data_IF_876297715108
#
_entry.id   IF_876297715108
#
_cell.length_a   1.000
_cell.length_b   1.000
_cell.length_c   1.000
_cell.angle_alpha   90.00
_cell.angle_beta   90.00
_cell.angle_gamma   90.00
#
_symmetry.space_group_name_H-M   'P 1'
#
loop_
_entity.id
_entity.type
_entity.pdbx_description
1 polymer ?
#
# COMPACT_ATOMS: atom_id res chain seq x y z
N UNK A 1 10.18 -1.80 2.59
CA UNK A 1 9.74 -2.41 1.14
C UNK A 1 8.45 -3.80 1.18
N UNK A 2 7.96 -3.43 0.23
CA UNK A 2 6.63 -4.91 -0.05
C UNK A 2 7.75 -5.97 -0.35
N UNK A 3 7.62 -7.30 0.29
CA UNK A 3 8.01 -8.60 -0.33
C UNK A 3 7.07 -9.20 -1.18
N UNK A 4 6.24 -8.69 -1.06
CA UNK A 4 4.92 -9.99 -1.94
C UNK A 4 5.27 -9.48 -3.09
N UNK A 5 5.90 -8.76 -4.10
CA UNK A 5 6.31 -9.13 -5.19
C UNK A 5 7.54 -9.02 -5.80
N UNK A 6 8.36 -9.82 -4.85
CA UNK A 6 9.80 -9.92 -4.81
C UNK A 6 9.64 -11.36 -5.11
N UNK A 7 10.02 -12.08 -6.60
CA UNK A 7 10.34 -13.09 -6.85
C UNK A 7 11.51 -13.93 -6.49
N UNK A 8 11.13 -15.18 -6.06
CA UNK A 8 12.34 -16.04 -5.33
C UNK A 8 12.18 -15.83 -3.52
N UNK A 9 11.82 -15.44 -3.27
CA UNK A 9 10.96 -15.43 -2.22
C UNK A 9 10.39 -16.33 -1.54
N UNK A 10 10.47 -17.68 -0.56
CA UNK A 10 9.64 -18.25 0.13
C UNK A 10 8.41 -17.63 0.39
N UNK A 11 6.84 -18.74 0.58
CA UNK A 11 5.86 -18.27 0.92
C UNK A 11 5.96 -17.45 2.13
N UNK A 12 6.35 -18.47 3.13
CA UNK A 12 6.66 -18.63 4.51
C UNK A 12 7.12 -17.12 5.03
N UNK A 13 8.16 -16.57 4.38
CA UNK A 13 8.74 -15.42 4.56
C UNK A 13 7.95 -14.04 4.32
N UNK A 14 7.14 -14.73 3.24
CA UNK A 14 6.57 -13.13 2.62
C UNK A 14 5.37 -13.29 3.77
N UNK A 15 4.72 -14.33 4.09
CA UNK A 15 3.77 -14.26 5.34
C UNK A 15 4.09 -13.68 6.75
N UNK A 16 5.76 -14.15 7.06
CA UNK A 16 6.02 -13.20 8.05
C UNK A 16 6.39 -11.60 7.96
N UNK A 17 6.80 -11.20 7.14
CA UNK A 17 7.60 -9.96 6.85
C UNK A 17 6.13 -9.16 6.04
N UNK A 18 4.89 -9.21 6.04
CA UNK A 18 3.79 -8.79 6.34
C UNK A 18 3.07 -7.09 6.57
N UNK A 19 3.60 -6.46 5.72
CA UNK A 19 3.75 -4.93 6.03
C UNK A 19 2.32 -4.70 7.15
N UNK A 20 1.94 -3.51 7.44
CA UNK A 20 0.63 -2.79 8.13
C UNK A 20 -0.23 -2.40 7.23
N UNK A 21 -0.69 -2.33 5.91
CA UNK A 21 -1.12 -2.33 5.00
C UNK A 21 -1.41 -3.33 4.57
N UNK A 22 -0.72 -4.76 4.64
CA UNK A 22 -1.33 -6.14 3.91
C UNK A 22 -1.77 -7.24 5.13
N UNK A 23 -1.48 -6.86 6.47
CA UNK A 23 -2.48 -7.38 7.54
C UNK A 23 -3.69 -6.96 7.62
N UNK A 24 -4.33 -5.80 7.63
CA UNK A 24 -5.59 -5.59 7.39
C UNK A 24 -6.16 -4.84 8.75
N UNK A 25 -7.09 -4.19 8.83
CA UNK A 25 -7.34 -3.45 10.45
C UNK A 25 -7.73 -4.38 11.21
N UNK A 26 -8.81 -5.39 10.99
CA UNK A 26 -9.69 -6.62 11.42
C UNK A 26 -8.37 -6.78 12.47
N UNK A 27 -7.46 -7.18 12.00
CA UNK A 27 -6.62 -8.37 12.67
C UNK A 27 -5.63 -7.81 13.92
N UNK A 28 -5.32 -6.24 13.71
CA UNK A 28 -5.39 -5.27 14.67
C UNK A 28 -5.87 -4.66 15.55
N UNK A 29 -7.04 -4.50 15.53
CA UNK A 29 -8.17 -4.58 16.49
C UNK A 29 -8.77 -5.67 16.94
N UNK A 30 -8.54 -7.16 16.63
CA UNK A 30 -8.81 -8.10 17.39
C UNK A 30 -7.96 -8.36 17.78
N UNK A 31 -6.47 -8.35 17.62
CA UNK A 31 -5.59 -7.99 18.89
C UNK A 31 -5.02 -7.50 19.66
N UNK A 32 -6.25 -6.30 19.36
CA UNK A 32 -5.84 -4.57 20.36
C UNK A 32 -7.14 -5.17 21.79
N UNK A 33 -8.23 -5.41 21.20
CA UNK A 33 -9.25 -5.78 21.68
C UNK A 33 -9.09 -6.81 23.21
N UNK A 34 -8.01 -8.07 22.35
CA UNK A 34 -7.85 -9.21 23.15
C UNK A 34 -7.13 -8.99 24.02
N UNK A 35 -6.32 -8.56 23.85
CA UNK A 35 -5.32 -7.22 25.18
C UNK A 35 -5.72 -6.76 25.74
N UNK A 36 -6.64 -5.75 25.39
CA UNK A 36 -7.46 -4.46 25.93
C UNK A 36 -7.79 -4.97 27.89
N UNK A 37 -8.11 -6.25 27.61
CA UNK A 37 -9.21 -7.25 29.02
C UNK A 37 -8.09 -7.19 30.20
N UNK A 38 -6.61 -7.35 29.76
CA UNK A 38 -5.52 -6.27 30.45
C UNK A 38 -4.94 -5.34 31.17
N UNK A 39 -5.22 -4.49 30.46
CA UNK A 39 -5.17 -2.83 30.64
C UNK A 39 -5.92 -2.03 31.17
N UNK A 40 -5.80 -1.84 32.08
CA UNK A 40 -6.28 -0.85 33.27
C UNK A 40 -7.06 0.60 32.60
N UNK A 41 -5.91 1.23 32.07
CA UNK A 41 -6.77 2.18 31.39
C UNK A 41 -6.65 2.14 29.84
N UNK A 42 -6.15 2.49 29.00
CA UNK A 42 -5.92 2.19 27.27
C UNK A 42 -5.07 2.13 26.48
N UNK A 43 -4.73 2.07 25.17
CA UNK A 43 -3.78 1.89 24.45
C UNK A 43 -4.00 2.78 23.20
N UNK A 44 -2.82 3.28 23.13
CA UNK A 44 -2.71 4.21 21.90
C UNK A 44 -2.63 2.92 20.54
N UNK A 45 -3.15 2.75 19.87
CA UNK A 45 -3.92 1.95 18.48
C UNK A 45 -3.99 3.05 17.34
N UNK A 46 -3.36 2.59 16.77
CA UNK A 46 -2.94 3.10 15.15
C UNK A 46 -3.62 2.32 14.28
N UNK A 47 -4.33 2.65 13.60
CA UNK A 47 -4.70 2.14 12.02
C UNK A 47 -4.50 2.54 11.19
N UNK A 48 -4.63 1.79 10.09
CA UNK A 48 -4.31 1.69 8.63
C UNK A 48 -5.06 1.70 7.81
N UNK A 49 -5.20 2.00 6.83
CA UNK A 49 -6.14 1.69 5.29
C UNK A 49 -5.11 2.00 4.23
N UNK A 50 -5.30 1.03 3.01
CA UNK A 50 -4.06 1.04 2.05
C UNK A 50 -5.31 1.60 1.37
N UNK A 51 -6.42 1.80 0.88
CA UNK A 51 -7.69 2.55 0.17
C UNK A 51 -8.61 3.45 1.45
N UNK A 52 -8.32 4.94 1.27
CA UNK A 52 -9.73 5.38 2.02
C UNK A 52 -10.69 5.51 1.73
N UNK A 53 -11.69 4.67 1.54
CA UNK A 53 -12.95 4.85 1.63
C UNK A 53 -14.20 4.88 2.88
N UNK A 54 -15.02 5.68 2.65
CA UNK A 54 -15.77 5.99 4.13
C UNK A 54 -16.90 4.54 4.32
N UNK A 55 -17.07 3.71 3.24
CA UNK A 55 -17.76 2.53 3.98
C UNK A 55 -16.78 1.86 4.72
N UNK A 56 -15.93 1.60 4.62
CA UNK A 56 -14.30 0.94 5.37
C UNK A 56 -14.25 1.61 6.35
N UNK A 57 -14.10 2.63 6.45
CA UNK A 57 -14.02 3.99 7.75
C UNK A 57 -15.22 3.28 9.14
N UNK A 58 -15.93 3.41 8.44
CA UNK A 58 -17.38 2.98 8.93
C UNK A 58 -17.66 1.72 9.65
N UNK A 59 -16.80 1.04 8.83
CA UNK A 59 -16.75 -0.55 9.31
C UNK A 59 -16.29 -1.01 10.17
N UNK A 60 -14.54 -0.11 10.05
CA UNK A 60 -13.85 -0.42 10.99
C UNK A 60 -13.71 0.56 12.08
N UNK A 61 -14.08 1.61 12.21
CA UNK A 61 -14.36 2.29 13.59
C UNK A 61 -15.93 1.32 14.70
N UNK A 62 -17.04 1.19 13.97
CA UNK A 62 -17.67 0.20 14.47
C UNK A 62 -16.88 -0.57 14.61
N UNK A 63 -16.67 -1.84 13.97
CA UNK A 63 -15.55 -3.04 14.66
C UNK A 63 -14.78 -2.70 15.84
N UNK A 64 -14.23 -2.04 15.86
CA UNK A 64 -13.65 -1.62 17.24
C UNK A 64 -14.54 -1.22 18.56
N UNK A 65 -15.21 -0.80 17.95
CA UNK A 65 -16.79 -0.43 19.07
C UNK A 65 -17.24 -1.78 19.73
N UNK A 66 -17.57 -1.98 18.68
CA UNK A 66 -17.97 -3.62 18.90
C UNK A 66 -17.56 -4.49 19.70
N UNK A 67 -16.24 -4.67 19.42
CA UNK A 67 -15.09 -5.57 19.79
C UNK A 67 -14.74 -5.27 21.33
N UNK A 68 -14.98 -3.93 21.99
CA UNK A 68 -14.82 -3.22 23.18
C UNK A 68 -13.21 -2.07 23.23
N UNK A 69 -13.13 -2.27 22.36
CA UNK A 69 -11.67 -1.40 22.28
C UNK A 69 -12.04 0.03 23.08
N UNK A 70 -11.26 0.70 23.86
CA UNK A 70 -11.58 2.50 24.70
C UNK A 70 -11.02 3.14 23.41
N UNK A 71 -9.91 3.19 23.13
CA UNK A 71 -9.51 4.45 22.16
C UNK A 71 -8.72 3.88 20.85
N UNK A 72 -9.07 4.63 19.53
CA UNK A 72 -8.39 4.65 18.26
C UNK A 72 -7.17 5.67 18.22
N UNK A 73 -6.20 5.54 17.54
CA UNK A 73 -5.34 6.71 17.64
C UNK A 73 -5.20 7.73 16.45
N UNK A 74 -4.22 7.03 15.48
CA UNK A 74 -4.28 8.33 13.77
C UNK A 74 -4.86 6.80 13.28
N UNK A 75 -5.62 7.29 12.41
CA UNK A 75 -5.72 7.02 10.94
C UNK A 75 -4.69 7.47 9.78
N UNK A 76 -3.75 6.73 9.66
CA UNK A 76 -2.96 6.14 8.47
C UNK A 76 -3.50 5.34 6.86
N UNK A 77 -3.29 6.71 5.95
CA UNK A 77 -3.90 6.20 4.78
C UNK A 77 -2.34 6.09 3.63
N UNK A 78 -2.25 5.19 3.06
CA UNK A 78 -1.44 5.24 1.86
C UNK A 78 -2.01 6.39 1.09
N UNK A 79 -0.99 7.38 0.41
CA UNK A 79 -1.32 8.18 -0.84
C UNK A 79 -0.95 7.58 -1.92
N UNK A 80 -2.05 7.88 -2.59
CA UNK A 80 -2.28 7.06 -4.06
C UNK A 80 -1.33 7.44 -5.09
N UNK A 81 -0.18 8.12 -4.72
CA UNK A 81 0.94 8.10 -5.47
C UNK A 81 1.87 7.74 -4.77
N UNK A 82 2.32 6.56 -5.33
CA UNK A 82 3.42 5.99 -5.12
C UNK A 82 4.95 6.91 -5.69
N UNK A 83 5.24 7.55 -4.42
CA UNK A 83 6.65 8.23 -4.71
C UNK A 83 7.35 7.02 -5.07
N UNK A 84 8.11 6.97 -5.86
CA UNK A 84 9.25 6.55 -6.75
C UNK A 84 9.90 7.22 -5.99
N UNK A 85 10.62 6.40 -4.90
CA UNK A 85 11.75 7.08 -3.99
C UNK A 85 13.34 6.91 -4.76
N UNK A 86 13.41 8.27 -5.14
CA UNK A 86 14.66 8.44 -6.02
C UNK A 86 15.75 7.55 -5.40
N UNK A 87 16.17 6.60 -4.72
CA UNK A 87 17.15 6.11 -4.71
C UNK A 87 17.15 4.50 -5.04
N UNK A 88 16.25 4.17 -5.85
CA UNK A 88 16.91 2.98 -7.29
C UNK A 88 17.85 3.83 -8.16
N UNK A 89 18.43 3.20 -8.44
CA UNK A 89 19.89 3.22 -9.17
C UNK A 89 18.81 2.43 -10.55
N UNK A 90 18.44 3.44 -11.25
CA UNK A 90 17.66 3.14 -12.21
C UNK A 90 17.61 1.14 -12.91
N UNK A 91 17.09 1.01 -12.66
CA UNK A 91 16.25 -0.08 -13.09
C UNK A 91 16.23 -0.12 -14.76
N UNK A 92 16.89 -0.72 -15.47
CA UNK A 92 17.33 -0.75 -16.92
C UNK A 92 15.64 -0.01 -17.84
N UNK A 93 15.63 1.04 -18.27
CA UNK A 93 15.08 1.37 -19.23
C UNK A 93 14.83 0.20 -20.26
N UNK A 94 13.43 -0.32 -20.32
CA UNK A 94 13.37 -1.17 -21.56
C UNK A 94 13.97 -0.80 -22.72
N UNK A 95 15.15 -1.33 -23.55
CA UNK A 95 15.74 -1.40 -24.43
C UNK A 95 15.23 -1.23 -25.88
N UNK A 96 14.04 -0.69 -26.43
CA UNK A 96 13.52 -0.47 -27.49
C UNK A 96 14.10 -0.28 -28.49
N UNK A 97 13.91 -1.31 -29.53
CA UNK A 97 14.47 -1.53 -30.84
C UNK A 97 14.30 -0.69 -31.66
N UNK A 98 14.91 0.16 -32.69
CA UNK A 98 14.94 1.42 -33.47
C UNK A 98 13.72 1.67 -34.25
N UNK A 99 13.01 0.33 -34.59
CA UNK A 99 11.81 0.23 -35.47
C UNK A 99 10.31 1.13 -34.54
N UNK A 100 10.57 0.12 -33.20
CA UNK A 100 9.46 0.57 -32.49
C UNK A 100 9.54 2.09 -31.75
N UNK A 101 10.51 2.62 -31.72
CA UNK A 101 10.61 3.88 -30.92
C UNK A 101 10.31 5.27 -32.71
N UNK A 102 10.35 4.20 -33.84
CA UNK A 102 10.21 4.68 -35.02
C UNK A 102 8.27 5.11 -35.05
N UNK A 103 7.85 3.68 -34.52
CA UNK A 103 6.28 3.65 -35.09
C UNK A 103 5.42 4.88 -33.64
N UNK A 104 6.48 4.71 -32.35
CA UNK A 104 5.82 5.84 -31.22
C UNK A 104 5.98 7.02 -31.69
N UNK A 105 7.12 7.32 -32.16
CA UNK A 105 7.55 8.99 -32.81
C UNK A 105 6.48 9.51 -33.74
N UNK A 106 5.77 8.45 -35.00
CA UNK A 106 4.95 8.94 -35.23
C UNK A 106 3.52 9.36 -35.43
N UNK A 107 3.05 8.13 -34.29
CA UNK A 107 2.21 8.15 -33.62
C UNK A 107 1.43 9.32 -32.78
N UNK A 108 2.71 10.00 -31.95
CA UNK A 108 2.79 10.72 -31.22
C UNK A 108 2.41 12.11 -32.30
N UNK A 109 3.37 12.46 -32.90
CA UNK A 109 3.40 13.35 -33.73
C UNK A 109 1.82 13.92 -34.47
N UNK A 110 1.27 12.89 -34.89
CA UNK A 110 -0.10 12.86 -34.95
C UNK A 110 -1.11 13.07 -34.32
N UNK A 111 -1.26 12.40 -33.03
CA UNK A 111 -2.20 12.93 -32.36
C UNK A 111 -1.58 14.11 -31.15
N UNK A 112 -0.68 14.69 -31.77
CA UNK A 112 0.07 15.69 -30.73
C UNK A 112 0.11 15.55 -29.26
N UNK A 113 0.89 14.48 -28.31
CA UNK A 113 0.96 13.44 -27.46
C UNK A 113 2.15 13.63 -27.08
N UNK A 114 2.97 13.79 -26.44
CA UNK A 114 4.67 13.36 -25.86
C UNK A 114 4.46 11.97 -26.23
N UNK A 115 5.80 11.55 -27.04
CA UNK A 115 6.31 10.00 -26.94
C UNK A 115 7.13 9.61 -25.56
N UNK A 116 6.35 8.62 -24.98
CA UNK A 116 7.09 8.12 -23.77
C UNK A 116 8.27 7.34 -24.21
N UNK A 117 8.25 6.93 -25.24
CA UNK A 117 9.46 6.07 -25.45
C UNK A 117 10.82 7.08 -25.63
N UNK A 118 11.10 8.38 -25.97
CA UNK A 118 11.80 8.99 -25.86
C UNK A 118 12.26 9.87 -24.76
N UNK A 119 12.13 9.31 -23.88
CA UNK A 119 12.36 10.14 -22.14
C UNK A 119 12.61 9.14 -21.74
#
# INVERSE_FOLDING_TARGET
GELADIEGIPEHLKAKHKTVFEVGYQAIIDAAARRQKWIDQSQSVNLFLAKPDMKSLSHMYRHAWHTGLKTTYYLRTRQGSDIEKSTVSKAEKKQYTPEEVKACSIEAMMNGEECEACQ
#
